data_IF_825512419668
#
_entry.id   IF_825512419668
#
_cell.length_a   1.000
_cell.length_b   1.000
_cell.length_c   1.000
_cell.angle_alpha   90.00
_cell.angle_beta   90.00
_cell.angle_gamma   90.00
#
_symmetry.space_group_name_H-M   'P 1'
#
loop_
_entity.id
_entity.type
_entity.pdbx_description
1 polymer ?
#
# COMPACT_ATOMS: atom_id res chain seq x y z
N UNK A 1 17.95 -19.53 31.61
CA UNK A 1 17.96 -20.22 29.76
C UNK A 1 16.80 -20.19 28.96
N UNK A 2 15.78 -19.73 29.51
CA UNK A 2 14.69 -19.68 28.95
C UNK A 2 14.17 -18.49 29.31
N UNK A 3 13.93 -17.48 30.18
CA UNK A 3 14.21 -15.91 30.18
C UNK A 3 14.86 -15.79 28.84
N UNK A 4 15.91 -15.70 28.79
CA UNK A 4 17.05 -15.40 27.75
C UNK A 4 16.38 -15.35 26.68
N UNK A 5 15.83 -16.86 26.10
CA UNK A 5 15.25 -16.72 24.81
C UNK A 5 13.99 -15.99 24.69
N UNK A 6 13.41 -15.87 25.67
CA UNK A 6 11.87 -15.16 25.46
C UNK A 6 12.20 -13.56 24.79
N UNK A 7 13.66 -13.08 26.02
CA UNK A 7 13.71 -11.99 25.74
C UNK A 7 14.38 -11.49 24.08
N UNK A 8 15.60 -12.57 23.37
CA UNK A 8 16.17 -12.59 22.05
C UNK A 8 14.87 -12.72 20.98
N UNK A 9 14.17 -13.75 21.13
CA UNK A 9 12.62 -13.42 20.27
C UNK A 9 11.30 -12.37 20.38
N UNK A 10 11.89 -11.85 21.50
CA UNK A 10 10.41 -10.54 21.74
C UNK A 10 11.61 -9.43 21.09
N UNK A 11 12.90 -9.21 21.42
CA UNK A 11 13.16 -8.15 20.63
C UNK A 11 13.20 -8.12 19.43
N UNK A 12 13.99 -9.84 18.80
CA UNK A 12 13.53 -9.58 17.23
C UNK A 12 12.94 -9.19 16.52
N UNK A 13 11.23 -9.73 17.26
CA UNK A 13 9.80 -9.55 16.91
C UNK A 13 9.74 -7.74 16.62
N UNK A 14 9.88 -7.08 18.23
CA UNK A 14 10.18 -5.58 18.41
C UNK A 14 11.02 -5.03 16.87
N UNK A 15 12.19 -5.50 16.83
CA UNK A 15 13.07 -5.04 15.68
C UNK A 15 12.31 -4.74 14.49
N UNK A 16 11.84 -6.18 13.73
CA UNK A 16 10.89 -6.08 12.98
C UNK A 16 9.59 -5.26 12.67
N UNK A 17 8.82 -5.55 13.98
CA UNK A 17 7.88 -4.65 13.46
C UNK A 17 8.46 -3.23 13.23
N UNK A 18 9.21 -2.36 14.23
CA UNK A 18 9.73 -1.33 13.78
C UNK A 18 10.08 -1.07 12.15
N UNK A 19 10.68 -1.78 11.31
CA UNK A 19 11.31 -1.90 10.79
C UNK A 19 10.12 -2.05 9.80
N UNK A 20 9.23 -2.85 10.29
CA UNK A 20 7.80 -2.65 8.96
C UNK A 20 6.78 -1.25 8.70
N UNK A 21 7.04 -0.85 10.31
CA UNK A 21 5.92 0.10 10.51
C UNK A 21 6.51 1.32 9.78
N UNK A 22 7.92 1.53 10.02
CA UNK A 22 8.53 3.41 9.65
C UNK A 22 8.76 3.18 8.02
N UNK A 23 8.79 1.50 7.12
CA UNK A 23 9.04 1.52 6.10
C UNK A 23 7.39 2.09 4.95
N UNK A 24 6.77 1.04 5.44
CA UNK A 24 5.44 0.99 4.96
C UNK A 24 5.08 2.72 4.57
N UNK A 25 5.01 3.48 5.44
CA UNK A 25 4.56 5.11 4.69
C UNK A 25 4.93 5.32 3.83
N UNK A 26 6.61 5.20 4.07
CA UNK A 26 7.21 5.57 2.77
C UNK A 26 7.28 5.27 1.40
N UNK A 27 7.46 3.88 1.57
CA UNK A 27 7.09 3.37 0.47
C UNK A 27 5.74 3.37 -0.33
N UNK A 28 4.55 3.66 0.78
CA UNK A 28 3.24 3.49 -0.39
C UNK A 28 3.31 5.30 -0.99
N UNK A 29 3.68 5.75 -0.26
CA UNK A 29 3.69 7.39 -0.65
C UNK A 29 4.40 7.72 -1.90
N UNK A 30 6.15 7.01 -1.68
CA UNK A 30 6.95 7.22 -2.87
C UNK A 30 6.16 6.59 -4.15
N UNK A 31 5.81 5.06 -3.87
CA UNK A 31 4.99 4.42 -5.05
C UNK A 31 4.08 5.37 -5.94
N UNK A 32 3.41 6.08 -4.61
CA UNK A 32 2.27 6.89 -5.38
C UNK A 32 3.14 8.06 -6.29
N UNK A 33 3.48 8.36 -5.88
CA UNK A 33 4.39 9.71 -6.96
C UNK A 33 5.33 9.27 -7.76
N UNK A 34 6.50 8.00 -7.89
CA UNK A 34 5.94 7.29 -8.88
C UNK A 34 5.36 7.13 -9.44
N UNK A 35 4.23 6.70 -9.36
CA UNK A 35 3.08 6.65 -10.81
C UNK A 35 3.01 8.09 -11.71
N UNK A 36 3.14 9.19 -10.86
CA UNK A 36 2.98 10.03 -11.97
C UNK A 36 3.98 10.47 -12.86
N UNK A 37 5.19 9.83 -12.81
CA UNK A 37 6.50 9.93 -13.96
C UNK A 37 5.99 9.17 -14.75
N UNK A 38 5.19 8.39 -14.88
CA UNK A 38 4.77 7.31 -15.97
C UNK A 38 4.01 8.54 -16.71
N UNK A 39 3.08 9.52 -16.49
CA UNK A 39 2.51 10.31 -17.05
C UNK A 39 3.34 11.75 -17.69
N UNK A 40 4.41 12.03 -16.96
CA UNK A 40 5.03 13.12 -17.21
C UNK A 40 6.68 13.02 -16.55
N UNK A 41 7.82 12.32 -17.76
CA UNK A 41 9.49 12.11 -17.22
C UNK A 41 9.93 13.30 -16.65
N UNK A 42 9.45 14.75 -17.01
CA UNK A 42 9.91 15.63 -16.29
C UNK A 42 10.13 15.91 -14.70
N UNK A 43 9.03 14.92 -14.07
CA UNK A 43 9.11 14.74 -12.50
C UNK A 43 9.61 14.03 -12.12
N UNK A 44 10.37 13.38 -12.25
CA UNK A 44 11.41 12.14 -11.98
C UNK A 44 12.66 12.99 -10.74
N UNK A 45 13.17 14.12 -11.27
CA UNK A 45 13.99 15.30 -10.10
C UNK A 45 12.92 15.50 -9.06
N UNK A 46 11.96 15.69 -8.95
CA UNK A 46 10.86 15.98 -8.04
C UNK A 46 10.14 14.86 -7.13
N UNK A 47 10.16 13.75 -8.09
CA UNK A 47 9.53 12.45 -7.29
C UNK A 47 10.09 12.42 -5.69
N UNK A 48 10.93 12.63 -5.03
CA UNK A 48 12.03 12.33 -3.46
C UNK A 48 11.47 13.61 -3.21
N UNK A 49 11.45 15.00 -3.46
CA UNK A 49 10.96 16.40 -2.67
C UNK A 49 9.21 15.94 -2.74
N UNK A 50 8.64 15.96 -3.38
CA UNK A 50 7.53 15.58 -3.47
C UNK A 50 6.71 14.50 -2.33
N UNK A 51 7.53 13.83 -2.80
CA UNK A 51 7.26 12.63 -1.34
C UNK A 51 7.53 12.79 0.11
N UNK A 52 8.84 13.49 0.23
CA UNK A 52 8.82 14.53 1.58
C UNK A 52 8.25 15.07 2.42
N UNK A 53 7.33 15.96 1.54
CA UNK A 53 6.29 16.98 1.94
C UNK A 53 5.30 15.96 2.06
N UNK A 54 4.93 15.42 1.41
CA UNK A 54 3.58 14.77 1.72
C UNK A 54 3.80 13.82 2.82
N UNK A 55 4.55 13.26 3.14
CA UNK A 55 5.00 12.11 4.65
C UNK A 55 5.22 13.86 5.50
N UNK A 56 5.67 14.64 5.51
CA UNK A 56 6.11 15.92 6.76
C UNK A 56 4.64 16.15 7.04
N UNK A 57 3.59 16.63 5.47
CA UNK A 57 2.42 17.24 5.93
C UNK A 57 1.47 16.23 6.57
N UNK A 58 1.63 14.54 6.52
CA UNK A 58 0.71 13.67 6.85
C UNK A 58 1.37 13.32 8.29
N UNK A 59 2.54 13.04 8.91
CA UNK A 59 2.80 13.10 10.07
C UNK A 59 2.56 14.28 11.02
N UNK A 60 2.45 15.28 10.25
CA UNK A 60 2.38 16.73 10.61
C UNK A 60 0.93 16.69 11.84
N UNK A 61 0.14 16.70 10.56
CA UNK A 61 -1.45 16.41 10.76
C UNK A 61 -1.87 15.64 11.99
N UNK A 62 -1.34 14.47 11.95
CA UNK A 62 -1.70 13.37 12.53
C UNK A 62 -1.59 13.49 14.30
N UNK A 63 -0.79 14.45 14.77
CA UNK A 63 -0.45 15.34 16.25
C UNK A 63 -2.02 15.60 16.35
N UNK A 64 -3.01 16.07 15.93
CA UNK A 64 -4.20 16.25 16.34
C UNK A 64 -4.94 15.33 16.45
N UNK A 65 -4.81 14.21 16.03
CA UNK A 65 -5.63 13.03 16.44
C UNK A 65 -5.75 12.03 15.64
N UNK A 66 -5.36 11.04 15.30
CA UNK A 66 -5.92 9.83 14.45
C UNK A 66 -7.16 9.30 14.03
N UNK A 67 -8.35 10.31 14.93
CA UNK A 67 -9.58 10.06 14.55
C UNK A 67 -10.44 10.94 13.52
N UNK A 68 -9.90 11.89 13.33
CA UNK A 68 -10.17 12.95 12.69
C UNK A 68 -9.30 12.84 11.37
N UNK A 69 -8.27 12.41 11.24
CA UNK A 69 -7.40 11.93 10.24
C UNK A 69 -8.74 11.03 9.31
N UNK A 70 -8.59 10.02 10.18
CA UNK A 70 -9.42 8.75 9.62
C UNK A 70 -10.93 9.25 8.79
N UNK A 71 -11.52 10.34 9.59
CA UNK A 71 -12.81 10.46 9.07
C UNK A 71 -12.54 11.52 7.98
N UNK A 72 -11.16 12.08 7.72
CA UNK A 72 -11.30 12.98 6.35
C UNK A 72 -10.70 11.61 5.19
N UNK A 73 -9.81 10.78 5.51
CA UNK A 73 -9.31 9.68 4.95
C UNK A 73 -10.30 8.73 4.15
N UNK A 74 -11.28 8.30 5.39
CA UNK A 74 -12.43 7.27 5.10
C UNK A 74 -12.66 7.34 3.87
N UNK A 75 -13.84 8.97 3.81
CA UNK A 75 -14.42 9.13 2.54
C UNK A 75 -13.69 9.39 1.15
N UNK A 76 -12.21 9.72 1.01
CA UNK A 76 -11.39 9.26 0.04
C UNK A 76 -11.45 7.96 -0.34
N UNK A 77 -10.28 6.79 0.46
CA UNK A 77 -10.80 5.76 0.69
C UNK A 77 -11.74 4.98 0.08
N UNK A 78 -12.88 5.36 0.29
CA UNK A 78 -14.71 4.65 0.22
C UNK A 78 -14.56 5.28 -1.84
N UNK A 79 -14.32 6.51 -1.84
CA UNK A 79 -14.11 6.44 -3.24
C UNK A 79 -13.41 5.98 -4.55
N UNK A 80 -11.88 5.85 -3.93
CA UNK A 80 -11.12 5.09 -4.60
C UNK A 80 -11.51 3.50 -4.51
N UNK A 81 -12.13 3.13 -3.60
CA UNK A 81 -12.67 1.88 -3.51
C UNK A 81 -13.93 1.81 -4.60
N UNK A 82 -14.80 2.46 -4.63
CA UNK A 82 -15.60 2.80 -5.66
C UNK A 82 -15.25 2.50 -7.09
N UNK A 83 -14.17 3.30 -7.35
CA UNK A 83 -13.47 3.52 -8.93
C UNK A 83 -12.92 2.25 -8.98
N UNK A 84 -12.07 1.82 -8.13
CA UNK A 84 -11.38 0.43 -8.46
C UNK A 84 -12.56 -0.57 -9.01
N UNK A 85 -13.63 -1.01 -7.97
CA UNK A 85 -14.72 -2.00 -8.16
C UNK A 85 -15.58 -1.34 -9.34
N UNK A 86 -15.46 -0.49 -9.79
CA UNK A 86 -16.66 0.19 -11.33
C UNK A 86 -15.59 -0.40 -12.10
N UNK A 87 -14.25 0.07 -12.32
CA UNK A 87 -13.30 -0.37 -12.97
C UNK A 87 -13.46 -2.15 -13.48
N UNK A 88 -13.00 -2.34 -12.73
CA UNK A 88 -13.61 -4.10 -12.21
C UNK A 88 -14.58 -5.01 -12.61
N UNK A 89 -15.75 -4.24 -12.24
CA UNK A 89 -16.90 -4.78 -12.87
C UNK A 89 -16.95 -4.25 -14.67
N UNK A 90 -16.07 -3.11 -14.93
CA UNK A 90 -16.68 -2.90 -16.29
C UNK A 90 -15.48 -4.01 -16.92
N UNK A 91 -14.32 -4.83 -16.32
CA UNK A 91 -13.56 -6.05 -17.10
C UNK A 91 -14.32 -7.06 -17.17
N UNK A 92 -15.03 -7.17 -15.71
CA UNK A 92 -15.64 -8.46 -15.81
C UNK A 92 -16.70 -8.73 -17.01
N UNK A 93 -17.32 -7.73 -17.18
CA UNK A 93 -18.30 -7.84 -18.56
C UNK A 93 -17.89 -7.87 -20.04
N UNK A 94 -16.95 -7.40 -19.82
CA UNK A 94 -15.86 -7.03 -21.11
C UNK A 94 -15.78 -8.74 -21.41
N UNK A 95 -14.84 -9.58 -20.86
CA UNK A 95 -14.57 -11.28 -20.75
C UNK A 95 -14.69 -11.62 -19.18
N UNK A 96 -15.85 -12.65 -19.72
CA UNK A 96 -16.20 -13.70 -18.60
C UNK A 96 -15.16 -14.82 -18.04
N UNK A 97 -14.39 -14.78 -18.81
CA UNK A 97 -13.20 -15.79 -18.59
C UNK A 97 -12.52 -15.26 -17.47
N UNK A 98 -12.37 -14.09 -17.07
CA UNK A 98 -11.42 -13.49 -15.89
C UNK A 98 -12.03 -14.56 -14.63
N UNK A 99 -13.52 -14.88 -14.47
CA UNK A 99 -13.99 -15.40 -13.62
C UNK A 99 -13.04 -16.70 -13.48
N UNK A 100 -12.76 -17.57 -14.20
CA UNK A 100 -11.79 -18.59 -14.41
C UNK A 100 -10.49 -18.54 -13.66
N UNK A 101 -10.12 -17.06 -13.44
CA UNK A 101 -9.15 -16.93 -12.40
C UNK A 101 -8.88 -17.47 -11.10
N UNK A 102 -10.14 -17.53 -10.34
CA UNK A 102 -10.55 -17.75 -9.41
C UNK A 102 -10.16 -19.56 -9.08
N UNK A 103 -10.34 -20.65 -10.26
CA UNK A 103 -9.96 -21.88 -10.20
C UNK A 103 -8.38 -22.01 -10.09
N UNK A 104 -7.98 -22.40 -8.54
CA UNK A 104 -6.80 -22.59 -8.54
C UNK A 104 -5.75 -23.86 -9.59
N UNK A 105 -7.16 -24.42 -9.95
CA UNK A 105 -6.34 -24.90 -11.59
C UNK A 105 -5.46 -24.35 -12.38
N UNK A 106 -6.15 -23.05 -12.87
CA UNK A 106 -5.38 -22.35 -13.44
C UNK A 106 -3.96 -22.19 -13.00
N UNK A 107 -3.78 -21.44 -11.93
CA UNK A 107 -2.40 -20.65 -11.65
C UNK A 107 -1.18 -22.54 -11.09
N UNK A 108 -2.30 -23.46 -10.94
CA UNK A 108 -1.37 -24.59 -10.72
C UNK A 108 -0.93 -24.98 -12.56
N UNK A 109 -1.96 -24.82 -13.01
CA UNK A 109 -0.83 -25.25 -14.84
C UNK A 109 0.04 -24.30 -15.55
N UNK A 110 -0.80 -23.02 -14.90
CA UNK A 110 0.58 -22.17 -15.26
C UNK A 110 1.65 -22.01 -14.69
N UNK A 111 2.27 -22.70 -13.40
CA UNK A 111 2.96 -22.82 -12.89
C UNK A 111 4.08 -24.04 -13.21
N UNK A 112 3.48 -24.54 -13.95
CA UNK A 112 3.76 -26.20 -14.11
C UNK A 112 4.15 -26.20 -15.85
N UNK A 113 3.80 -25.09 -16.62
CA UNK A 113 4.12 -25.18 -18.21
C UNK A 113 5.52 -24.21 -18.07
#
# INVERSE_FOLDING_TARGET
PVARRILVEGLGGAVLFLGVSINAPAISVLSAVEGLEVVTPALDAYVVPITLVILAVLFAVQRFGTGKVAAVFGPITATWFVAIGAAGLYHIVDDWSVLLAINPYYAVSYLAT
#
